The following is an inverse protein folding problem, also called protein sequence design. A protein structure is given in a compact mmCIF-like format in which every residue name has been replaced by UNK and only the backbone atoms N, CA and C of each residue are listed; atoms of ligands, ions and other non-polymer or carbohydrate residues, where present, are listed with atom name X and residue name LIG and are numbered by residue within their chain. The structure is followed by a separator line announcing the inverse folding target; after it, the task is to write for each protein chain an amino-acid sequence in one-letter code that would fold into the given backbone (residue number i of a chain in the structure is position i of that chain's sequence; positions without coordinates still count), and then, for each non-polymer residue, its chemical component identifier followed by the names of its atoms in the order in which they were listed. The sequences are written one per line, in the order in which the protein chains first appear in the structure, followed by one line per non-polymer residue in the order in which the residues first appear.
data_IF_927229697578
#
_entry.id   IF_927229697578
#
_cell.length_a   1.000
_cell.length_b   1.000
_cell.length_c   1.000
_cell.angle_alpha   90.00
_cell.angle_beta   90.00
_cell.angle_gamma   90.00
#
_symmetry.space_group_name_H-M   'P 1'
#
loop_
_entity.id
_entity.type
_entity.pdbx_description
1 polymer ?
#
# COMPACT_ATOMS: atom_id res chain seq x y z
N UNK A 1 25.90 -14.62 -1.36
CA UNK A 1 25.95 -13.74 -2.67
C UNK A 1 25.67 -14.60 -3.52
N UNK A 2 26.09 -16.02 -3.07
CA UNK A 2 25.75 -16.89 -4.33
C UNK A 2 24.36 -17.83 -4.67
N UNK A 3 24.20 -17.41 -2.93
CA UNK A 3 22.39 -18.12 -2.84
C UNK A 3 21.66 -16.90 -3.10
N UNK A 4 21.54 -16.02 -3.09
CA UNK A 4 21.04 -15.41 -4.25
C UNK A 4 20.03 -15.28 -5.17
N UNK A 5 20.74 -16.10 -6.41
CA UNK A 5 20.48 -15.75 -7.66
C UNK A 5 20.02 -17.49 -8.12
N UNK A 6 19.76 -18.61 -7.29
CA UNK A 6 19.22 -19.55 -7.77
C UNK A 6 18.17 -19.98 -7.16
N UNK A 7 17.52 -19.01 -6.51
CA UNK A 7 16.05 -19.13 -6.12
C UNK A 7 15.62 -18.64 -7.11
N UNK A 8 15.59 -17.50 -7.53
CA UNK A 8 15.22 -16.78 -8.81
C UNK A 8 14.26 -16.74 -9.90
N UNK A 9 15.16 -18.16 -10.18
CA UNK A 9 14.24 -18.58 -11.38
C UNK A 9 13.43 -19.64 -11.40
N UNK A 10 13.18 -20.46 -10.18
CA UNK A 10 11.72 -21.18 -9.51
C UNK A 10 10.65 -19.93 -9.47
N UNK A 11 11.28 -19.38 -8.74
CA UNK A 11 9.62 -18.31 -8.02
C UNK A 11 9.29 -17.64 -9.11
N UNK A 12 9.55 -17.08 -10.06
CA UNK A 12 9.09 -16.50 -11.33
C UNK A 12 8.34 -17.05 -12.13
N UNK A 13 8.47 -18.32 -11.90
CA UNK A 13 7.06 -19.20 -13.30
C UNK A 13 5.93 -19.11 -11.83
N UNK A 14 5.98 -19.68 -11.11
CA UNK A 14 4.72 -20.18 -9.56
C UNK A 14 4.31 -18.64 -9.53
N UNK A 15 4.90 -17.52 -9.61
CA UNK A 15 4.36 -15.64 -9.65
C UNK A 15 3.77 -15.37 -10.87
N UNK A 16 3.96 -16.19 -11.82
CA UNK A 16 3.01 -15.92 -13.25
C UNK A 16 1.73 -16.42 -13.41
N UNK A 17 1.77 -17.87 -12.47
CA UNK A 17 0.48 -18.73 -12.80
C UNK A 17 -0.29 -17.87 -11.28
N UNK A 18 0.16 -17.66 -10.49
CA UNK A 18 -0.29 -17.02 -9.06
C UNK A 18 -0.92 -14.96 -9.46
N UNK A 19 0.10 -14.78 -10.21
CA UNK A 19 -0.47 -13.27 -10.31
C UNK A 19 -1.64 -12.96 -11.14
N UNK A 20 -1.92 -14.39 -12.04
CA UNK A 20 -2.96 -14.55 -13.22
C UNK A 20 -4.35 -14.96 -12.82
N UNK A 21 -4.10 -15.76 -11.75
CA UNK A 21 -5.73 -16.19 -10.56
C UNK A 21 -6.08 -15.14 -9.84
N UNK A 22 -5.42 -13.99 -9.19
CA UNK A 22 -5.11 -12.89 -8.48
C UNK A 22 -5.44 -12.00 -9.00
N UNK A 23 -5.47 -11.46 -10.28
CA UNK A 23 -5.59 -10.40 -11.45
C UNK A 23 -7.05 -11.31 -11.58
N UNK A 24 -7.51 -12.52 -11.96
CA UNK A 24 -8.92 -12.61 -12.00
C UNK A 24 -9.94 -12.38 -11.37
N UNK A 25 -9.21 -12.50 -10.25
CA UNK A 25 -10.78 -12.59 -9.14
C UNK A 25 -11.07 -10.94 -8.59
N UNK A 26 -9.88 -9.91 -8.87
CA UNK A 26 -10.23 -8.82 -8.40
C UNK A 26 -10.87 -7.62 -9.01
N UNK A 27 -10.75 -8.23 -10.73
CA UNK A 27 -11.53 -7.56 -11.89
C UNK A 27 -12.91 -7.74 -11.69
N UNK A 28 -13.55 -8.39 -10.65
CA UNK A 28 -15.11 -9.07 -10.75
C UNK A 28 -15.98 -7.97 -10.12
N UNK A 29 -15.00 -7.37 -9.02
CA UNK A 29 -15.66 -6.75 -7.99
C UNK A 29 -15.13 -5.31 -7.90
N UNK A 30 -16.07 -3.97 -7.97
CA UNK A 30 -16.07 -3.01 -7.76
C UNK A 30 -16.34 -1.69 -8.61
N UNK A 31 -17.01 -0.98 -8.83
CA UNK A 31 -17.10 0.49 -10.21
C UNK A 31 -16.35 1.47 -9.86
N UNK A 32 -15.04 1.09 -9.36
CA UNK A 32 -14.02 2.24 -8.67
C UNK A 32 -12.31 2.04 -9.47
N UNK A 33 -12.41 1.09 -10.19
CA UNK A 33 -11.31 0.07 -10.73
C UNK A 33 -10.28 0.86 -11.37
N UNK A 34 -9.88 1.84 -11.85
CA UNK A 34 -8.87 2.85 -11.37
C UNK A 34 -7.78 2.97 -10.70
N UNK A 35 -8.12 2.90 -9.56
CA UNK A 35 -7.24 2.70 -8.62
C UNK A 35 -6.72 1.33 -7.44
N UNK A 36 -7.81 0.65 -7.79
CA UNK A 36 -7.54 -1.12 -7.37
C UNK A 36 -6.57 -1.73 -8.76
N UNK A 37 -6.40 -0.66 -9.74
CA UNK A 37 -5.45 -1.28 -10.97
C UNK A 37 -4.11 -0.58 -10.26
N UNK A 38 -3.90 0.25 -9.62
CA UNK A 38 -2.89 0.84 -9.11
C UNK A 38 -2.12 0.58 -8.09
N UNK A 39 -3.00 0.18 -7.08
CA UNK A 39 -2.59 -1.01 -5.92
C UNK A 39 -2.07 -2.49 -6.32
N UNK A 40 -2.49 -2.77 -7.24
CA UNK A 40 -2.16 -4.13 -7.64
C UNK A 40 -0.62 -4.00 -8.18
N UNK A 41 -0.35 -2.97 -8.84
CA UNK A 41 0.72 -2.49 -9.79
C UNK A 41 1.72 -2.59 -8.54
N UNK A 42 1.00 -1.46 -7.76
CA UNK A 42 2.56 -1.24 -6.37
C UNK A 42 3.05 -2.55 -5.72
N UNK A 43 1.30 -3.64 -5.62
CA UNK A 43 1.63 -4.80 -5.11
C UNK A 43 2.55 -5.35 -5.72
N UNK A 44 2.70 -5.74 -7.36
CA UNK A 44 3.40 -6.73 -8.62
C UNK A 44 4.99 -6.03 -7.80
N UNK A 45 5.00 -5.06 -7.95
CA UNK A 45 6.43 -3.55 -8.05
C UNK A 45 7.01 -4.85 -6.74
N UNK A 46 6.66 -4.48 -5.76
CA UNK A 46 7.03 -4.87 -4.63
C UNK A 46 7.63 -5.98 -4.22
N UNK A 47 6.50 -6.99 -4.99
CA UNK A 47 6.43 -8.38 -5.05
C UNK A 47 7.90 -8.96 -6.08
N UNK A 48 8.14 -8.42 -7.10
CA UNK A 48 8.88 -8.42 -8.05
C UNK A 48 10.13 -8.37 -7.32
N UNK A 49 10.04 -6.49 -6.71
CA UNK A 49 11.42 -6.55 -5.54
C UNK A 49 12.26 -7.48 -4.56
N UNK A 50 11.38 -8.89 -4.24
CA UNK A 50 11.54 -9.67 -3.12
C UNK A 50 10.62 -9.61 -1.94
N UNK A 51 9.77 -8.56 -1.83
CA UNK A 51 8.61 -8.42 -1.03
C UNK A 51 7.80 -9.72 -0.57
N UNK A 52 7.81 -10.23 0.15
CA UNK A 52 6.40 -11.60 -0.06
C UNK A 52 5.04 -11.30 -0.16
N UNK A 53 4.62 -11.73 -0.99
CA UNK A 53 2.48 -10.95 -1.45
C UNK A 53 1.91 -10.97 -0.03
N UNK A 54 2.38 -11.78 0.43
CA UNK A 54 1.86 -11.83 1.90
C UNK A 54 2.00 -10.93 2.89
N UNK A 55 3.05 -10.13 2.94
CA UNK A 55 3.62 -9.13 3.30
C UNK A 55 3.02 -7.63 2.66
N UNK A 56 2.20 -7.68 1.54
CA UNK A 56 1.00 -6.87 1.25
C UNK A 56 -0.10 -6.55 1.46
N UNK A 57 -0.44 -6.06 2.43
CA UNK A 57 -2.05 -5.97 3.33
C UNK A 57 -2.73 -5.34 2.15
N UNK A 58 -3.81 -5.29 2.34
CA UNK A 58 -5.16 -3.97 1.45
C UNK A 58 -6.32 -4.08 2.67
N UNK A 59 -6.01 -2.79 2.09
CA UNK A 59 -8.18 -2.52 3.13
C UNK A 59 -8.01 -2.61 4.27
N UNK A 60 -8.90 -3.44 4.82
CA UNK A 60 -9.20 -3.71 6.35
C UNK A 60 -7.98 -4.46 6.98
N UNK A 61 -7.34 -5.03 6.07
CA UNK A 61 -5.98 -6.08 6.76
C UNK A 61 -4.89 -4.50 6.35
N UNK A 62 -4.77 -3.73 6.06
CA UNK A 62 -3.73 -2.90 6.14
C UNK A 62 -3.94 -1.52 7.29
N UNK A 63 -5.32 -2.64 8.10
CA UNK A 63 -5.23 -1.09 9.63
C UNK A 63 -4.08 -1.13 10.79
N UNK A 64 -3.93 0.14 10.85
CA UNK A 64 -2.71 0.66 11.49
C UNK A 64 -2.85 1.03 12.64
N UNK A 65 -2.63 1.54 13.94
CA UNK A 65 -2.68 2.35 14.50
C UNK A 65 -2.38 3.83 14.45
N UNK A 66 -2.64 4.18 15.41
CA UNK A 66 -2.18 6.20 14.74
C UNK A 66 -1.77 6.36 16.54
N UNK A 67 -1.44 7.59 16.54
CA UNK A 67 -1.15 8.89 17.42
C UNK A 67 -2.13 9.18 18.28
N UNK A 68 -2.79 9.98 17.23
CA UNK A 68 -4.21 11.09 18.06
C UNK A 68 -5.40 10.43 17.30
N UNK A 69 -5.41 9.40 16.52
CA UNK A 69 -6.49 8.23 16.20
C UNK A 69 -6.09 6.99 16.69
N UNK A 70 -7.19 5.89 17.16
CA UNK A 70 -7.10 4.83 17.67
C UNK A 70 -6.20 3.96 16.36
N UNK A 71 -6.69 3.87 15.22
CA UNK A 71 -6.63 3.18 14.16
C UNK A 71 -6.89 3.92 12.99
N UNK A 72 -6.18 3.41 12.09
CA UNK A 72 -7.03 3.63 10.24
C UNK A 72 -6.24 2.76 9.19
N UNK A 73 -7.82 2.59 8.77
CA UNK A 73 -7.29 1.71 7.72
C UNK A 73 -6.69 2.30 6.44
N UNK A 74 -5.44 1.80 5.92
CA UNK A 74 -5.10 2.14 4.52
C UNK A 74 -5.15 1.69 3.30
N UNK A 75 -4.85 1.82 2.35
CA UNK A 75 -5.52 1.07 0.83
C UNK A 75 -4.37 -0.02 1.02
N UNK A 76 -2.73 -0.05 1.02
CA UNK A 76 -1.87 -0.69 1.67
C UNK A 76 -1.01 -0.68 2.50
N UNK A 77 -0.61 -1.82 2.84
CA UNK A 77 0.54 -1.79 4.06
C UNK A 77 1.51 -3.00 3.77
N UNK A 78 2.72 -2.87 3.46
CA UNK A 78 3.70 -3.52 4.20
C UNK A 78 4.30 -4.17 5.08
N UNK A 79 3.91 -5.31 5.90
CA UNK A 79 4.50 -5.40 7.17
C UNK A 79 5.06 -7.16 6.83
N UNK A 80 6.44 -7.37 6.65
CA UNK A 80 7.26 -8.18 6.93
C UNK A 80 7.82 -8.51 8.18
N UNK A 81 8.08 -9.67 8.30
CA UNK A 81 8.46 -10.74 9.81
C UNK A 81 7.76 -9.25 11.24
N UNK A 82 6.60 -9.09 11.10
CA UNK A 82 5.82 -8.54 11.87
C UNK A 82 6.28 -6.71 11.95
N UNK A 83 7.38 -6.32 11.31
CA UNK A 83 7.53 -4.55 11.35
C UNK A 83 6.70 -4.35 9.74
N UNK A 84 6.51 -3.32 10.11
CA UNK A 84 5.62 -1.97 9.29
C UNK A 84 6.95 -1.17 8.71
N UNK A 85 6.70 -1.62 7.37
CA UNK A 85 7.58 -1.05 5.85
C UNK A 85 7.27 0.20 5.76
N UNK A 86 5.65 -0.46 5.11
CA UNK A 86 5.15 1.12 4.40
C UNK A 86 3.86 1.08 4.46
N UNK A 87 3.04 2.37 4.04
CA UNK A 87 1.82 2.34 4.61
C UNK A 87 1.34 3.33 3.28
N UNK A 88 0.98 2.79 2.18
CA UNK A 88 0.06 3.83 1.12
C UNK A 88 -1.40 3.87 0.81
N UNK A 89 -1.87 5.27 0.43
CA UNK A 89 -3.55 5.45 -0.11
C UNK A 89 -3.12 6.29 -1.39
N UNK A 90 -3.96 5.12 -2.31
CA UNK A 90 -4.47 6.31 -3.33
C UNK A 90 -5.56 6.91 -3.74
N UNK A 91 -5.78 8.10 -4.68
CA UNK A 91 -6.98 9.14 -4.57
C UNK A 91 -6.66 9.44 -5.58
N UNK A 92 -8.10 9.23 -6.60
CA UNK A 92 -8.37 9.78 -7.75
C UNK A 92 -9.08 11.28 -7.70
N UNK A 93 -8.85 12.53 -8.73
CA UNK A 93 -9.71 13.33 -8.69
C UNK A 93 -10.05 13.66 -9.96
N UNK A 94 -10.98 13.68 -10.42
CA UNK A 94 -12.38 14.51 -11.81
C UNK A 94 -12.32 15.37 -11.85
N UNK A 95 -13.18 15.62 -10.83
CA UNK A 95 -14.66 16.91 -11.10
C UNK A 95 -14.22 17.53 -9.40
N UNK A 96 -14.80 19.00 -9.36
CA UNK A 96 -14.70 20.17 -8.66
C UNK A 96 -13.07 19.89 -7.71
N UNK A 97 -12.15 20.93 -8.28
CA UNK A 97 -10.79 20.54 -8.39
C UNK A 97 -10.96 21.18 -6.48
N UNK A 98 -11.44 22.64 -6.08
CA UNK A 98 -11.25 23.52 -4.82
C UNK A 98 -11.50 22.92 -3.89
N UNK A 99 -12.99 22.74 -3.41
CA UNK A 99 -12.52 21.77 -2.04
C UNK A 99 -12.52 20.89 -1.75
N UNK A 100 -12.45 19.75 -2.96
CA UNK A 100 -12.32 17.87 -2.55
C UNK A 100 -10.32 18.17 -3.11
N UNK A 101 -9.54 18.74 -3.12
CA UNK A 101 -8.37 19.03 -3.32
C UNK A 101 -7.75 19.37 -1.62
N UNK A 102 -8.48 20.31 -1.37
CA UNK A 102 -7.86 20.57 0.15
C UNK A 102 -8.23 19.55 1.17
N UNK A 103 -9.39 19.08 1.03
CA UNK A 103 -9.59 18.04 2.36
C UNK A 103 -9.01 16.86 1.97
N UNK A 104 -8.59 17.04 0.50
CA UNK A 104 -7.81 15.04 0.13
C UNK A 104 -6.31 15.95 0.97
N UNK A 105 -5.71 16.93 0.38
CA UNK A 105 -4.72 17.38 1.39
C UNK A 105 -4.49 17.20 2.60
N UNK A 106 -5.37 18.00 3.24
CA UNK A 106 -5.26 18.14 4.45
C UNK A 106 -5.48 16.32 5.40
N UNK A 107 -6.00 15.39 4.86
CA UNK A 107 -6.17 13.97 5.16
C UNK A 107 -4.60 13.42 5.33
N UNK A 108 -3.71 13.74 3.87
CA UNK A 108 -2.85 13.16 3.45
C UNK A 108 -1.57 13.80 4.27
N UNK A 109 -1.82 14.98 4.77
CA UNK A 109 -1.35 15.25 5.58
C UNK A 109 -1.21 15.24 7.29
N UNK A 110 -2.54 15.00 7.39
CA UNK A 110 -3.20 14.50 8.95
C UNK A 110 -2.63 12.94 9.31
N UNK A 111 -2.75 11.98 8.35
CA UNK A 111 -2.80 10.65 8.53
C UNK A 111 -0.97 10.10 8.04
N UNK A 112 -0.19 11.05 7.38
CA UNK A 112 1.38 10.88 7.58
C UNK A 112 1.69 11.18 8.76
N UNK A 113 1.05 12.52 9.73
CA UNK A 113 1.62 12.53 10.62
C UNK A 113 1.39 12.17 11.64
N UNK A 114 0.12 11.90 11.44
CA UNK A 114 -0.36 10.71 12.33
C UNK A 114 0.70 9.31 12.85
N UNK A 115 0.75 8.50 11.97
CA UNK A 115 1.32 7.19 11.70
C UNK A 115 2.66 7.60 11.83
N UNK A 116 3.31 8.66 12.02
CA UNK A 116 5.29 8.89 12.19
C UNK A 116 5.21 9.40 13.63
N UNK A 117 3.92 10.36 14.11
CA UNK A 117 4.14 10.46 15.68
C UNK A 117 3.94 9.34 16.69
N UNK A 118 3.46 7.90 16.05
CA UNK A 118 2.95 6.42 16.48
C UNK A 118 3.89 5.81 16.29
N UNK A 119 5.12 5.98 15.42
CA UNK A 119 6.16 5.75 15.28
C UNK A 119 7.11 5.88 16.29
N UNK A 120 7.61 7.37 16.39
CA UNK A 120 8.42 8.03 17.38
C UNK A 120 8.04 7.84 18.77
N UNK A 121 6.68 7.01 19.16
CA UNK A 121 6.09 6.92 20.56
C UNK A 121 6.83 5.25 20.38
N UNK A 122 7.15 4.98 19.64
CA UNK A 122 7.13 3.47 19.67
C UNK A 122 6.24 2.37 19.49
N UNK A 123 5.43 2.78 18.94
CA UNK A 123 4.21 1.78 18.66
C UNK A 123 4.41 0.74 17.72
N UNK A 124 5.43 0.93 16.75
CA UNK A 124 5.92 0.34 15.75
C UNK A 124 7.12 -0.80 16.01
N UNK A 125 7.52 -0.81 16.96
CA UNK A 125 9.37 -1.04 17.48
C UNK A 125 9.00 -2.37 17.50
N UNK A 126 9.85 -3.44 16.96
CA UNK A 126 11.23 -2.49 16.19
C UNK A 126 11.23 -2.22 14.72
N UNK A 127 10.50 -2.03 14.14
CA UNK A 127 10.14 -1.45 13.11
C UNK A 127 11.55 -0.07 12.74
N UNK A 128 11.75 -0.59 11.13
CA UNK A 128 12.54 0.93 10.73
C UNK A 128 11.08 2.27 10.18
N UNK A 129 11.58 3.27 9.94
CA UNK A 129 10.88 4.46 10.53
C UNK A 129 9.72 4.24 8.43
N UNK A 130 8.42 4.03 8.76
CA UNK A 130 7.89 3.38 7.64
C UNK A 130 7.69 4.41 6.73
N UNK A 131 8.03 3.94 5.30
CA UNK A 131 7.86 4.64 3.83
C UNK A 131 6.12 4.89 3.69
N UNK A 132 5.54 6.19 4.18
CA UNK A 132 4.34 6.35 4.22
C UNK A 132 4.36 7.66 2.57
N UNK A 133 2.84 6.84 1.76
CA UNK A 133 2.80 7.39 0.28
C UNK A 133 1.52 7.53 0.23
N UNK A 134 1.93 8.30 -0.60
CA UNK A 134 0.32 8.86 -1.09
C UNK A 134 0.21 8.59 -2.81
N UNK A 135 -0.54 8.64 -3.57
CA UNK A 135 -0.60 8.34 -5.19
C UNK A 135 -2.32 9.34 -5.59
N UNK A 136 -1.55 10.94 -5.70
CA UNK A 136 -2.78 11.31 -6.25
C UNK A 136 -2.99 11.23 -7.99
N UNK A 137 -4.22 10.68 -8.62
CA UNK A 137 -4.20 10.62 -9.84
C UNK A 137 -5.24 11.93 -10.07
N UNK A 138 -4.61 12.71 -10.96
CA UNK A 138 -5.14 14.20 -11.19
C UNK A 138 -6.00 13.52 -13.27
N UNK A 139 -7.28 13.66 -12.92
CA UNK A 139 -7.68 13.87 -14.43
C UNK A 139 -8.77 14.91 -14.39
N UNK A 140 -8.57 15.15 -16.19
CA UNK A 140 -9.91 16.37 -16.31
C UNK A 140 -10.63 15.44 -17.56
N UNK A 141 -12.37 15.30 -16.57
CA UNK A 141 -13.11 15.11 -17.51
C UNK A 141 -13.00 15.54 -18.77
#
# INVERSE_FOLDING_TARGET
MQFYWETRSGQAEEQRASSNTARGRRAEVLGGGQMDGFAGLVEDLLVAEGVPRESVKHDYQATLPGFFRHEKEWDTAVVCDGKLLAAVEYKSQGSSFGNNLNNRAEEAIGSNTDLLEAYEEGVFAPSPQPFVGYLMLMATV
#
